data_IF_296526400999
#
_entry.id   IF_296526400999
#
_cell.length_a   1.000
_cell.length_b   1.000
_cell.length_c   1.000
_cell.angle_alpha   90.00
_cell.angle_beta   90.00
_cell.angle_gamma   90.00
#
_symmetry.space_group_name_H-M   'P 1'
#
loop_
_entity.id
_entity.type
_entity.pdbx_description
1 polymer ?
#
# COMPACT_ATOMS: atom_id res chain seq x y z
N UNK A 1 4.98 12.75 12.74
CA UNK A 1 3.74 13.53 13.79
C UNK A 1 2.52 12.39 13.02
N UNK A 2 1.69 11.96 13.74
CA UNK A 2 0.72 11.43 12.53
C UNK A 2 -0.31 12.52 12.44
N UNK A 3 -0.49 12.60 11.12
CA UNK A 3 -1.31 13.14 10.77
C UNK A 3 -2.36 12.51 9.96
N UNK A 4 -3.91 12.31 10.36
CA UNK A 4 -4.43 11.42 9.66
C UNK A 4 -5.76 12.47 9.07
N UNK A 5 -5.85 13.63 9.31
CA UNK A 5 -6.95 14.58 9.22
C UNK A 5 -6.76 15.28 8.03
N UNK A 6 -7.66 14.99 7.27
CA UNK A 6 -7.65 14.93 5.31
C UNK A 6 -7.98 16.48 5.51
N UNK A 7 -8.40 17.28 6.16
CA UNK A 7 -8.66 18.28 6.02
C UNK A 7 -7.36 19.37 6.51
N UNK A 8 -6.05 19.00 7.42
CA UNK A 8 -4.83 20.08 7.37
C UNK A 8 -4.35 19.77 6.36
N UNK A 9 -3.97 20.75 5.70
CA UNK A 9 -2.62 21.00 4.55
C UNK A 9 -1.85 19.65 4.70
N UNK A 10 -0.64 19.71 5.69
CA UNK A 10 0.51 18.50 6.16
C UNK A 10 -0.49 17.22 5.66
N UNK A 11 -1.57 17.06 5.57
CA UNK A 11 -2.27 15.73 5.29
C UNK A 11 -1.82 15.57 4.08
N UNK A 12 -1.78 16.23 2.64
CA UNK A 12 -2.03 16.50 1.33
C UNK A 12 -0.04 16.53 1.62
N UNK A 13 0.76 16.57 2.36
CA UNK A 13 2.01 16.79 1.87
C UNK A 13 3.03 15.49 1.67
N UNK A 14 4.06 15.32 0.66
CA UNK A 14 4.28 14.26 0.29
C UNK A 14 5.37 14.19 1.03
N UNK A 15 6.68 15.33 1.22
CA UNK A 15 7.65 15.33 1.90
C UNK A 15 7.56 14.63 3.51
N UNK A 16 6.60 15.32 3.84
CA UNK A 16 5.89 14.80 5.33
C UNK A 16 5.55 13.28 5.69
N UNK A 17 4.61 13.03 4.47
CA UNK A 17 4.20 11.45 4.45
C UNK A 17 5.32 10.82 4.27
N UNK A 18 6.66 11.02 2.92
CA UNK A 18 8.08 9.91 3.20
C UNK A 18 8.59 10.16 4.18
N UNK A 19 8.63 11.33 5.01
CA UNK A 19 9.65 11.06 6.36
C UNK A 19 8.80 10.09 7.04
N UNK A 20 7.58 10.20 7.14
CA UNK A 20 6.75 9.28 8.52
C UNK A 20 6.71 7.90 7.67
N UNK A 21 6.77 7.61 6.26
CA UNK A 21 7.08 6.14 6.04
C UNK A 21 7.99 5.72 6.27
N UNK A 22 9.22 6.25 5.82
CA UNK A 22 10.28 6.28 6.73
C UNK A 22 10.86 5.78 8.00
N UNK A 23 9.98 6.69 8.69
CA UNK A 23 10.34 6.52 10.60
C UNK A 23 9.46 5.11 10.55
N UNK A 24 8.26 5.20 10.01
CA UNK A 24 7.40 3.63 10.40
C UNK A 24 8.23 2.46 9.75
N UNK A 25 8.83 2.46 9.00
CA UNK A 25 9.45 1.18 8.11
C UNK A 25 10.91 1.16 8.61
N UNK A 26 11.16 1.55 9.35
CA UNK A 26 12.44 1.95 10.03
C UNK A 26 12.25 1.42 11.51
N UNK A 27 10.98 1.21 11.81
CA UNK A 27 10.98 1.04 13.48
C UNK A 27 10.03 -0.17 13.34
N UNK A 28 9.46 -0.57 11.69
CA UNK A 28 8.89 -1.90 11.26
C UNK A 28 10.27 -2.84 11.00
N UNK A 29 10.84 -2.41 10.89
CA UNK A 29 12.60 -3.37 10.52
C UNK A 29 12.98 -4.10 11.66
N UNK A 30 13.22 -2.97 12.78
CA UNK A 30 14.02 -3.33 14.21
C UNK A 30 12.79 -4.36 14.83
N UNK A 31 11.23 -4.76 14.34
CA UNK A 31 10.46 -5.54 15.37
C UNK A 31 10.39 -6.56 14.68
N UNK A 32 9.62 -6.53 12.97
CA UNK A 32 9.60 -7.90 12.45
C UNK A 32 8.25 -8.60 12.73
N UNK A 33 7.64 -8.05 13.86
CA UNK A 33 6.43 -8.89 14.18
C UNK A 33 5.06 -9.46 13.54
N UNK A 34 5.29 -8.32 12.71
CA UNK A 34 4.21 -8.06 11.64
C UNK A 34 4.62 -9.22 9.88
N UNK A 35 5.70 -9.71 9.81
CA UNK A 35 5.89 -10.19 8.71
C UNK A 35 4.99 -11.93 8.60
N UNK A 36 4.74 -11.81 8.95
CA UNK A 36 3.27 -13.31 8.67
C UNK A 36 2.30 -12.57 8.71
N UNK A 37 1.93 -11.50 8.94
CA UNK A 37 0.70 -10.99 8.93
C UNK A 37 -0.06 -10.38 7.46
N UNK A 38 0.80 -10.04 6.98
CA UNK A 38 0.01 -9.36 5.27
C UNK A 38 1.66 -9.71 4.20
N UNK A 39 1.10 -9.67 2.95
CA UNK A 39 1.88 -9.60 1.77
C UNK A 39 2.76 -7.98 1.86
N UNK A 40 2.22 -7.24 2.50
CA UNK A 40 2.89 -5.57 2.12
C UNK A 40 3.96 -5.35 3.09
N UNK A 41 4.10 -6.29 4.71
CA UNK A 41 5.12 -6.56 5.45
C UNK A 41 6.33 -7.28 4.28
N UNK A 42 6.19 -8.51 4.02
CA UNK A 42 6.83 -9.48 3.46
C UNK A 42 7.34 -8.45 2.55
N UNK A 43 6.88 -7.72 1.20
CA UNK A 43 7.77 -7.13 0.54
C UNK A 43 8.74 -5.97 0.92
N UNK A 44 8.09 -5.59 2.09
CA UNK A 44 9.11 -4.16 2.97
C UNK A 44 10.42 -4.72 3.28
N UNK A 45 10.05 -5.84 4.31
CA UNK A 45 11.25 -6.66 4.72
C UNK A 45 12.23 -7.13 3.70
N UNK A 46 11.48 -7.79 3.00
CA UNK A 46 12.53 -8.73 2.08
C UNK A 46 13.36 -7.30 0.94
N UNK A 47 12.96 -6.20 0.82
CA UNK A 47 13.27 -5.38 0.10
C UNK A 47 14.76 -4.55 1.26
N UNK A 48 14.20 -4.66 2.29
CA UNK A 48 14.99 -3.90 3.18
C UNK A 48 16.34 -5.11 3.17
N UNK A 49 16.09 -6.26 3.06
CA UNK A 49 17.43 -7.74 3.30
C UNK A 49 18.01 -7.24 2.42
N UNK A 50 17.85 -7.14 1.07
CA UNK A 50 18.12 -7.16 0.05
C UNK A 50 19.17 -5.56 -0.17
N UNK A 51 19.06 -4.63 0.36
CA UNK A 51 19.06 -3.17 0.68
C UNK A 51 21.01 -3.69 2.03
N UNK A 52 20.07 -4.26 2.81
CA UNK A 52 21.00 -4.50 3.60
C UNK A 52 22.56 -5.55 3.54
N UNK A 53 22.00 -6.62 2.84
CA UNK A 53 22.82 -6.95 2.15
C UNK A 53 23.74 -6.77 1.48
N UNK A 54 23.28 -5.56 0.23
CA UNK A 54 24.35 -4.67 -0.53
C UNK A 54 25.58 -3.72 0.24
N UNK A 55 24.78 -3.07 1.28
CA UNK A 55 25.54 -2.49 2.44
C UNK A 55 26.69 -2.75 2.99
N UNK A 56 26.18 -4.61 3.60
CA UNK A 56 27.33 -5.44 4.18
C UNK A 56 28.23 -5.72 3.10
N UNK A 57 27.96 -5.96 1.90
CA UNK A 57 28.91 -5.87 1.12
C UNK A 57 29.86 -4.97 0.19
N UNK A 58 29.70 -3.74 0.60
CA UNK A 58 30.43 -3.02 1.09
C UNK A 58 30.73 -1.89 1.73
N UNK A 59 30.70 -2.92 3.12
CA UNK A 59 31.03 -2.10 4.67
C UNK A 59 30.70 -0.91 4.70
N UNK A 60 29.21 -0.29 4.43
CA UNK A 60 28.60 0.65 4.87
C UNK A 60 28.03 0.43 6.02
N UNK A 61 27.91 1.10 6.78
CA UNK A 61 26.95 1.35 8.35
C UNK A 61 25.77 2.02 8.20
N UNK A 62 25.77 1.95 6.60
CA UNK A 62 24.17 3.06 6.43
C UNK A 62 22.64 2.69 6.74
N UNK A 63 21.81 3.24 6.92
CA UNK A 63 20.57 2.48 7.38
C UNK A 63 19.58 1.95 5.85
N UNK A 64 19.62 0.75 5.72
CA UNK A 64 18.82 -0.23 4.81
C UNK A 64 17.64 0.74 4.09
N UNK A 65 16.91 1.26 5.44
CA UNK A 65 15.65 1.77 4.89
C UNK A 65 15.65 2.84 3.75
N UNK A 66 17.12 3.80 4.39
CA UNK A 66 17.45 5.04 3.13
C UNK A 66 17.22 5.20 2.21
N UNK A 67 17.48 3.68 1.75
CA UNK A 67 17.91 3.35 -0.03
C UNK A 67 16.78 2.65 -0.71
N UNK A 68 15.35 3.07 0.32
CA UNK A 68 14.07 2.30 -0.70
C UNK A 68 13.62 3.26 -1.50
N UNK A 69 13.70 2.77 -2.51
CA UNK A 69 12.99 3.87 -3.43
C UNK A 69 11.82 3.97 -3.79
N UNK A 70 11.16 5.54 -3.98
CA UNK A 70 9.92 5.64 -4.36
C UNK A 70 8.35 4.60 -4.75
N UNK A 71 9.35 4.06 -5.68
CA UNK A 71 8.36 2.56 -6.25
C UNK A 71 8.57 1.76 -5.10
N UNK A 72 9.60 1.11 -4.26
CA UNK A 72 9.00 0.17 -2.54
C UNK A 72 8.40 0.92 -1.92
N UNK A 73 7.73 2.17 -1.56
CA UNK A 73 7.02 2.81 -1.15
C UNK A 73 5.72 2.01 -1.76
N UNK A 74 5.54 2.41 -2.84
CA UNK A 74 4.41 2.66 -3.71
C UNK A 74 3.99 0.86 -3.52
N UNK A 75 4.92 -0.08 -3.76
CA UNK A 75 5.12 -1.26 -3.84
C UNK A 75 4.23 -1.61 -2.62
N UNK A 76 4.64 -1.43 -1.51
CA UNK A 76 4.17 -1.69 0.31
C UNK A 76 2.57 -1.70 -0.08
N UNK A 77 2.49 0.31 -0.32
CA UNK A 77 1.19 0.73 -0.51
C UNK A 77 0.49 -0.17 -0.93
N UNK A 78 0.47 -0.76 -2.32
CA UNK A 78 0.18 -1.62 -2.96
C UNK A 78 -0.74 -2.86 -2.47
N UNK A 79 0.66 -3.67 -1.89
CA UNK A 79 0.04 -4.66 -1.38
C UNK A 79 -1.02 -4.52 0.17
N UNK A 80 -1.65 -3.23 0.42
CA UNK A 80 -2.19 -3.48 1.62
C UNK A 80 -3.64 -3.27 1.33
N UNK A 81 -4.14 -4.53 1.41
CA UNK A 81 -5.47 -4.60 2.05
C UNK A 81 -6.36 -4.03 2.80
N UNK A 82 -5.91 -2.73 3.79
CA UNK A 82 -6.35 -2.50 4.43
C UNK A 82 -7.16 -3.12 5.56
N UNK A 83 -6.76 -4.28 5.85
CA UNK A 83 -7.40 -5.73 6.87
C UNK A 83 -7.48 -4.99 8.20
N UNK A 84 -6.52 -4.31 8.59
CA UNK A 84 -5.98 -3.91 10.08
C UNK A 84 -5.93 -4.50 10.98
N UNK A 85 -5.67 -5.87 10.34
CA UNK A 85 -4.62 -7.51 11.29
C UNK A 85 -3.45 -6.92 11.72
N UNK A 86 -2.76 -5.95 11.01
CA UNK A 86 -1.22 -5.73 11.91
C UNK A 86 -1.23 -4.77 13.07
N UNK A 87 -2.29 -4.13 13.16
CA UNK A 87 -2.39 -2.72 13.96
C UNK A 87 -2.78 -3.38 15.46
N UNK A 88 -4.14 -4.22 15.89
CA UNK A 88 -4.18 -4.63 17.02
C UNK A 88 -2.81 -5.69 17.61
N UNK A 89 -1.81 -6.06 16.51
CA UNK A 89 -0.75 -6.93 17.10
C UNK A 89 0.39 -6.44 16.89
N UNK A 90 0.47 -5.02 16.84
CA UNK A 90 1.71 -4.32 17.10
C UNK A 90 1.94 -3.51 18.62
N UNK A 91 2.72 -3.61 19.23
CA UNK A 91 2.96 -3.27 20.61
C UNK A 91 3.66 -1.80 20.22
N UNK A 92 3.55 -1.17 19.50
CA UNK A 92 3.80 0.26 18.96
C UNK A 92 2.71 1.24 18.43
N UNK A 93 1.54 0.51 18.99
CA UNK A 93 0.06 1.56 18.16
C UNK A 93 -0.04 2.54 19.54
N UNK A 94 -0.70 3.49 19.58
CA UNK A 94 -1.07 4.32 20.66
C UNK A 94 -1.50 3.20 21.96
N UNK A 95 -1.64 3.75 23.14
CA UNK A 95 -0.71 4.62 23.39
C UNK A 95 1.29 5.10 23.75
N UNK A 96 1.59 3.75 23.03
CA UNK A 96 2.79 3.83 22.94
C UNK A 96 3.71 5.20 22.08
N UNK A 97 5.23 6.03 22.28
CA UNK A 97 5.47 6.39 22.19
C UNK A 97 5.60 7.04 20.63
N UNK A 98 5.92 5.75 19.94
CA UNK A 98 6.00 5.55 18.35
C UNK A 98 4.63 5.77 17.74
N UNK A 99 3.80 5.95 18.66
CA UNK A 99 2.73 5.79 17.44
C UNK A 99 2.36 5.39 16.17
N UNK A 100 2.50 4.09 16.42
CA UNK A 100 2.37 3.33 14.79
C UNK A 100 1.14 3.61 14.49
N UNK A 101 0.18 3.77 13.01
CA UNK A 101 -0.55 3.48 12.44
C UNK A 101 -0.65 2.90 10.90
N UNK A 102 0.44 2.08 10.78
CA UNK A 102 0.67 0.86 9.66
C UNK A 102 -0.72 1.52 8.79
N UNK A 103 -2.50 1.02 8.86
CA UNK A 103 -2.83 1.19 7.91
C UNK A 103 -3.32 2.60 7.25
N UNK A 104 -3.24 3.31 8.37
CA UNK A 104 -4.19 4.79 8.30
C UNK A 104 -2.70 5.54 7.41
N UNK A 105 -1.38 5.13 7.80
CA UNK A 105 -0.61 5.78 7.42
C UNK A 105 -0.34 4.91 5.21
N UNK A 106 -0.46 4.49 5.09
CA UNK A 106 -0.88 3.41 4.11
C UNK A 106 -1.98 4.23 3.67
N UNK A 107 -3.36 4.24 3.59
CA UNK A 107 -4.16 4.98 3.34
C UNK A 107 -4.34 6.75 2.97
N UNK A 108 -3.08 6.76 3.89
CA UNK A 108 -2.40 8.71 3.65
C UNK A 108 -1.59 8.44 2.53
N UNK A 109 -0.75 7.24 2.07
CA UNK A 109 0.21 7.54 0.57
C UNK A 109 -1.23 7.13 -0.53
N UNK A 110 -2.11 6.19 -0.28
CA UNK A 110 -2.91 5.64 -1.02
C UNK A 110 -3.92 7.24 -1.59
N UNK A 111 -3.93 8.50 -0.65
CA UNK A 111 -5.05 9.28 -0.71
C UNK A 111 -4.00 10.17 -1.67
N UNK A 112 -2.93 10.97 -1.36
CA UNK A 112 -1.72 11.07 -2.09
C UNK A 112 -1.88 11.08 -3.78
N UNK A 113 -1.45 9.48 -3.66
CA UNK A 113 -1.02 9.33 -5.16
C UNK A 113 -2.27 9.51 -6.02
N UNK A 114 -3.68 9.23 -5.50
CA UNK A 114 -4.76 9.00 -6.30
C UNK A 114 -4.71 11.04 -6.39
N UNK A 115 -4.68 11.77 -6.03
CA UNK A 115 -4.61 13.16 -6.09
C UNK A 115 -3.49 13.40 -6.79
N UNK A 116 -2.61 12.71 -7.04
CA UNK A 116 -1.81 13.01 -7.78
C UNK A 116 -1.81 12.90 -9.44
N UNK A 117 -2.17 11.10 -9.59
CA UNK A 117 -2.02 10.41 -10.97
C UNK A 117 -3.33 9.89 -10.87
N UNK A 118 -4.44 10.78 -10.29
CA UNK A 118 -5.60 9.98 -10.70
C UNK A 118 -5.80 8.57 -10.27
N UNK A 119 -6.90 8.03 -10.96
CA UNK A 119 -7.40 6.54 -10.37
C UNK A 119 -7.37 6.09 -12.13
N UNK A 120 -6.69 4.90 -12.25
CA UNK A 120 -6.68 4.21 -13.37
C UNK A 120 -8.18 3.79 -14.19
N UNK A 121 -8.72 4.24 -15.16
CA UNK A 121 -10.09 3.68 -15.53
C UNK A 121 -10.46 2.10 -15.43
N UNK A 122 -9.42 1.43 -15.29
CA UNK A 122 -10.00 -0.24 -15.11
C UNK A 122 -10.24 -0.11 -13.38
N UNK A 123 -9.19 0.83 -13.05
CA UNK A 123 -9.82 0.65 -10.92
C UNK A 123 -11.27 1.50 -11.11
N UNK A 124 -11.37 2.60 -11.71
CA UNK A 124 -12.89 3.23 -11.12
C UNK A 124 -13.75 2.53 -11.65
N UNK A 125 -13.62 1.79 -12.99
CA UNK A 125 -14.56 0.35 -13.42
C UNK A 125 -14.78 -0.33 -12.50
N UNK A 126 -13.44 -1.09 -11.76
CA UNK A 126 -13.50 -2.33 -11.05
C UNK A 126 -13.80 -1.82 -9.68
N UNK A 127 -13.49 -0.59 -9.00
CA UNK A 127 -14.06 -0.34 -7.75
C UNK A 127 -15.76 0.57 -7.88
N UNK A 128 -16.38 0.07 -8.26
CA UNK A 128 -17.86 0.85 -8.29
C UNK A 128 -18.61 -0.70 -8.96
N UNK A 129 -18.92 -1.35 -7.82
CA UNK A 129 -19.50 -3.04 -8.39
C UNK A 129 -21.19 -2.27 -9.18
N UNK A 130 -21.51 -0.68 -8.33
CA UNK A 130 -22.94 -1.15 -8.45
C UNK A 130 -23.48 -0.13 -10.04
N UNK A 131 -22.03 0.32 -10.64
CA UNK A 131 -22.27 1.36 -11.81
C UNK A 131 -21.86 -0.28 -12.68
N UNK A 132 -20.86 -1.15 -12.03
CA UNK A 132 -20.35 -2.04 -13.71
C UNK A 132 -21.49 -3.33 -13.23
N UNK A 133 -22.28 -3.48 -12.64
CA UNK A 133 -23.47 -4.37 -12.13
C UNK A 133 -24.72 -3.37 -13.15
N UNK A 134 -24.96 -2.14 -12.73
CA UNK A 134 -25.92 -1.95 -13.45
C UNK A 134 -25.79 -1.72 -15.44
N UNK A 135 -24.66 -1.61 -15.61
CA UNK A 135 -24.26 -1.64 -16.97
C UNK A 135 -24.40 -2.97 -17.45
N UNK A 136 -24.09 -3.91 -16.45
CA UNK A 136 -24.06 -5.76 -16.73
C UNK A 136 -25.74 -6.18 -16.78
N UNK A 137 -26.27 -5.78 -15.88
CA UNK A 137 -27.56 -6.59 -15.98
C UNK A 137 -29.05 -5.33 -17.15
N UNK A 138 -28.51 -4.10 -17.52
CA UNK A 138 -28.94 -3.49 -18.85
C UNK A 138 -28.35 -4.49 -20.30
N UNK A 139 -27.06 -5.00 -20.38
CA UNK A 139 -27.57 -5.70 -21.46
C UNK A 139 -27.40 -7.29 -21.33
N UNK A 140 -27.81 -7.94 -20.59
CA UNK A 140 -28.14 -9.30 -20.21
C UNK A 140 -27.73 -10.22 -22.06
N UNK A 141 -27.96 -9.85 -23.45
CA UNK A 141 -28.41 -10.39 -24.67
C UNK A 141 -26.35 -10.86 -24.58
N UNK A 142 -26.09 -9.47 -24.65
CA UNK A 142 -24.55 -9.21 -25.01
C UNK A 142 -23.71 -9.68 -24.20
N UNK A 143 -23.49 -9.71 -22.78
CA UNK A 143 -22.80 -10.26 -21.85
C UNK A 143 -23.23 -12.14 -21.97
N UNK A 144 -24.35 -12.86 -22.33
CA UNK A 144 -24.29 -13.86 -22.26
C UNK A 144 -23.77 -14.45 -23.73
N UNK A 145 -23.80 -13.63 -24.53
CA UNK A 145 -23.04 -13.88 -25.84
C UNK A 145 -21.53 -14.07 -25.63
N UNK A 146 -20.98 -12.75 -25.12
CA UNK A 146 -19.88 -12.90 -24.76
C UNK A 146 -19.02 -13.96 -23.68
N UNK A 147 -19.70 -14.82 -22.71
CA UNK A 147 -19.46 -15.04 -22.15
C UNK A 147 -19.75 -17.03 -22.60
N UNK A 148 -21.08 -17.28 -23.70
CA UNK A 148 -20.44 -18.14 -24.33
C UNK A 148 -19.70 -18.19 -25.73
N UNK A 149 -19.21 -17.02 -25.74
CA UNK A 149 -17.77 -17.40 -27.01
C UNK A 149 -16.39 -17.92 -26.57
N UNK A 150 -16.47 -19.00 -27.14
CA UNK A 150 -14.84 -19.69 -26.26
C UNK A 150 -13.79 -18.79 -26.15
N UNK A 151 -13.47 -17.86 -27.39
CA UNK A 151 -12.85 -16.86 -27.54
C UNK A 151 -12.57 -15.82 -26.93
N UNK A 152 -14.05 -15.18 -25.87
CA UNK A 152 -13.87 -14.92 -25.46
C UNK A 152 -13.88 -15.22 -24.11
N UNK A 153 -13.98 -16.25 -23.67
CA UNK A 153 -13.22 -16.61 -23.09
C UNK A 153 -11.68 -17.31 -22.48
N UNK A 154 -11.47 -17.44 -23.78
CA UNK A 154 -9.88 -17.53 -23.79
C UNK A 154 -8.64 -16.14 -23.11
N UNK A 155 -9.62 -15.10 -23.59
CA UNK A 155 -9.14 -13.91 -23.83
C UNK A 155 -9.00 -13.38 -22.17
N UNK A 156 -10.65 -13.62 -21.63
CA UNK A 156 -10.14 -13.17 -20.08
C UNK A 156 -9.64 -13.91 -19.25
#
# INVERSE_FOLDING_TARGET
MMVFDHTEPVYWDKEDLKKEMFRVFDICNGCRLCDNLCPSFNKLFRRIEEEDDRLTAVKSLDNPVAFLTDRDYEEVTDLCYQCKLCYPKCPYTPPHDYLLDFPRLLTRAQAIRVREKGISFRDKLLSDPDRAGSIGSKFPRLMNWLNSNALSRAIM
#
